data_IF_194343799225
#
_entry.id   IF_194343799225
#
_cell.length_a   1.000
_cell.length_b   1.000
_cell.length_c   1.000
_cell.angle_alpha   90.00
_cell.angle_beta   90.00
_cell.angle_gamma   90.00
#
_symmetry.space_group_name_H-M   'P 1'
#
loop_
_entity.id
_entity.type
_entity.pdbx_description
1 polymer ?
#
# COMPACT_ATOMS: atom_id res chain seq x y z
N UNK A 1 -27.97 17.00 -42.95
CA UNK A 1 -28.34 15.98 -41.91
C UNK A 1 -27.81 14.79 -41.56
N UNK A 2 -27.48 14.81 -39.88
CA UNK A 2 -26.53 14.88 -38.68
C UNK A 2 -26.18 13.62 -38.95
N UNK A 3 -24.66 13.33 -38.58
CA UNK A 3 -23.46 12.22 -38.67
C UNK A 3 -23.78 12.54 -37.36
N UNK A 4 -24.78 11.94 -36.24
CA UNK A 4 -24.40 11.83 -35.05
C UNK A 4 -23.06 10.46 -34.83
N UNK A 5 -22.39 11.30 -34.55
CA UNK A 5 -20.69 10.35 -33.76
C UNK A 5 -20.56 10.73 -32.04
N UNK A 6 -21.21 10.74 -31.18
CA UNK A 6 -20.77 10.67 -30.18
C UNK A 6 -20.11 9.28 -29.94
N UNK A 7 -19.45 9.42 -28.74
CA UNK A 7 -19.20 8.40 -27.81
C UNK A 7 -18.13 7.15 -27.70
N UNK A 8 -16.82 7.47 -27.58
CA UNK A 8 -16.28 6.93 -26.72
C UNK A 8 -15.73 5.15 -26.87
N UNK A 9 -14.70 5.13 -27.35
CA UNK A 9 -14.18 3.37 -26.57
C UNK A 9 -12.63 3.76 -26.32
N UNK A 10 -12.47 4.43 -26.06
CA UNK A 10 -10.74 4.04 -25.41
C UNK A 10 -10.57 2.65 -25.34
N UNK A 11 -9.66 2.14 -25.83
CA UNK A 11 -9.51 0.81 -26.04
C UNK A 11 -9.57 0.09 -24.93
N UNK A 12 -9.89 -1.16 -24.72
CA UNK A 12 -9.81 -1.83 -23.10
C UNK A 12 -8.35 -2.32 -23.33
N UNK A 13 -7.28 -1.28 -23.47
CA UNK A 13 -5.76 -1.85 -23.20
C UNK A 13 -5.87 -3.25 -22.45
N UNK A 14 -5.66 -4.18 -22.79
CA UNK A 14 -5.63 -5.73 -22.51
C UNK A 14 -5.64 -5.54 -20.85
N UNK A 15 -6.86 -5.75 -20.11
CA UNK A 15 -6.96 -6.14 -19.20
C UNK A 15 -6.09 -7.51 -18.63
N UNK A 16 -4.84 -7.82 -18.86
CA UNK A 16 -3.93 -8.93 -18.69
C UNK A 16 -5.40 -9.41 -16.97
N UNK A 17 -5.38 -10.34 -16.90
CA UNK A 17 -5.78 -11.36 -15.98
C UNK A 17 -5.33 -10.40 -14.25
N UNK A 18 -5.39 -9.55 -14.16
CA UNK A 18 -4.33 -8.74 -13.13
C UNK A 18 -5.74 -8.94 -12.12
N UNK A 19 -5.55 -9.21 -10.85
CA UNK A 19 -6.49 -9.80 -9.96
C UNK A 19 -6.65 -8.55 -9.19
N UNK A 20 -8.46 -8.43 -8.73
CA UNK A 20 -8.30 -7.15 -8.09
C UNK A 20 -7.22 -6.93 -7.04
N UNK A 21 -7.51 -5.54 -5.91
CA UNK A 21 -6.10 -5.62 -5.53
C UNK A 21 -6.36 -6.47 -3.62
N UNK A 22 -5.61 -7.05 -3.62
CA UNK A 22 -5.76 -8.34 -2.37
C UNK A 22 -4.89 -7.78 -1.31
N UNK A 23 -6.23 -7.45 -0.30
CA UNK A 23 -5.92 -6.77 0.93
C UNK A 23 -5.22 -7.64 1.59
N UNK A 24 -5.72 -9.24 1.60
CA UNK A 24 -4.47 -10.03 2.55
C UNK A 24 -3.17 -10.20 1.78
N UNK A 25 -2.96 -10.27 0.46
CA UNK A 25 -1.24 -9.99 0.35
C UNK A 25 -0.81 -8.66 0.23
N UNK A 26 -1.65 -7.33 0.40
CA UNK A 26 -1.17 -6.07 1.23
C UNK A 26 -0.81 -6.04 2.61
N UNK A 27 -1.63 -7.04 3.25
CA UNK A 27 -1.07 -7.47 4.66
C UNK A 27 0.10 -8.15 4.83
N UNK A 28 0.03 -9.19 4.02
CA UNK A 28 0.87 -10.32 4.41
C UNK A 28 2.51 -9.79 4.04
N UNK A 29 2.31 -9.24 2.73
CA UNK A 29 3.56 -7.94 2.46
C UNK A 29 4.38 -6.99 3.50
N UNK A 30 3.23 -6.43 4.05
CA UNK A 30 3.59 -5.55 5.05
C UNK A 30 4.19 -6.09 6.03
N UNK A 31 3.65 -7.09 6.95
CA UNK A 31 3.69 -8.40 8.29
C UNK A 31 4.87 -8.91 7.82
N UNK A 32 5.61 -8.98 6.55
CA UNK A 32 6.74 -9.53 6.82
C UNK A 32 7.82 -8.52 6.79
N UNK A 33 7.39 -7.24 6.92
CA UNK A 33 8.50 -6.00 7.19
C UNK A 33 8.37 -5.63 8.80
N UNK A 34 6.88 -6.07 9.14
CA UNK A 34 7.04 -5.72 11.13
C UNK A 34 8.23 -6.01 12.02
N UNK A 35 8.99 -7.48 11.78
CA UNK A 35 9.91 -7.17 12.12
C UNK A 35 11.19 -6.38 11.81
N UNK A 36 11.26 -6.15 10.50
CA UNK A 36 12.19 -5.10 10.44
C UNK A 36 11.89 -3.77 10.90
N UNK A 37 10.55 -3.48 11.21
CA UNK A 37 10.58 -2.28 12.20
C UNK A 37 10.78 -2.56 13.91
N UNK A 38 10.97 -3.20 14.12
CA UNK A 38 12.05 -3.46 15.50
C UNK A 38 13.03 -2.73 16.16
N UNK A 39 13.87 -2.37 15.36
CA UNK A 39 15.31 -1.49 15.41
C UNK A 39 14.17 0.14 15.38
N UNK A 40 13.20 0.53 15.06
CA UNK A 40 12.72 1.44 14.98
C UNK A 40 12.34 2.41 16.31
N UNK A 41 12.75 1.58 17.29
CA UNK A 41 12.42 2.24 18.74
C UNK A 41 11.01 2.36 18.83
N UNK A 42 10.23 2.06 18.20
CA UNK A 42 8.56 2.00 18.17
C UNK A 42 8.33 1.59 19.31
N UNK A 43 7.35 2.45 20.48
CA UNK A 43 6.76 1.63 21.81
C UNK A 43 5.96 0.66 21.41
N UNK A 44 6.90 -0.36 22.67
CA UNK A 44 6.81 -1.45 22.68
C UNK A 44 5.33 -1.83 23.09
N UNK A 45 4.36 -2.65 22.28
CA UNK A 45 3.39 -3.02 22.57
C UNK A 45 2.22 -1.58 22.10
N UNK A 46 2.46 -0.77 21.21
CA UNK A 46 1.87 0.18 20.77
C UNK A 46 1.21 -0.52 19.34
N UNK A 47 0.15 0.25 19.61
CA UNK A 47 -0.79 0.12 18.05
C UNK A 47 -0.50 1.32 17.26
N UNK A 48 0.22 0.84 15.88
CA UNK A 48 0.58 1.43 14.90
C UNK A 48 -0.18 1.50 13.64
N UNK A 49 -0.53 2.56 13.07
CA UNK A 49 -1.54 2.41 11.76
C UNK A 49 -0.59 3.09 10.84
N UNK A 50 -0.55 2.61 9.68
CA UNK A 50 0.17 2.56 8.29
C UNK A 50 -0.49 3.13 7.18
N UNK A 51 -0.74 4.30 6.99
CA UNK A 51 -1.47 4.39 5.41
C UNK A 51 -0.82 4.17 4.41
N UNK A 52 -0.57 3.08 3.45
CA UNK A 52 0.05 2.03 2.61
C UNK A 52 -0.90 2.93 1.09
N UNK A 53 -0.51 2.96 0.18
CA UNK A 53 -0.63 3.18 -0.87
C UNK A 53 -0.03 2.67 -2.03
N UNK A 54 -0.46 1.54 -2.93
CA UNK A 54 -0.21 0.99 -3.75
C UNK A 54 -0.16 1.08 -5.13
N UNK A 55 0.84 1.60 -5.83
CA UNK A 55 0.40 1.53 -7.30
C UNK A 55 -0.11 0.17 -7.86
N UNK A 56 -1.23 0.23 -9.12
CA UNK A 56 -1.55 -0.90 -9.80
C UNK A 56 -0.73 -1.76 -10.57
N UNK A 57 0.92 -1.59 -10.14
CA UNK A 57 1.98 -2.56 -10.49
C UNK A 57 2.44 -3.28 -9.58
N UNK A 58 1.43 -3.00 -8.15
CA UNK A 58 1.84 -3.96 -6.73
C UNK A 58 3.19 -3.17 -6.06
N UNK A 59 3.66 -2.13 -6.23
CA UNK A 59 4.79 -1.66 -5.43
C UNK A 59 4.12 -0.19 -4.46
N UNK A 60 4.63 -0.11 -3.32
CA UNK A 60 4.03 1.16 -2.56
C UNK A 60 4.36 2.35 -3.34
N UNK A 61 4.13 3.16 -3.18
CA UNK A 61 4.10 4.57 -3.80
C UNK A 61 4.37 5.31 -2.86
N UNK A 62 3.33 5.40 -1.47
CA UNK A 62 3.10 5.88 -0.48
C UNK A 62 3.00 5.47 0.87
N UNK A 63 4.19 5.44 1.86
CA UNK A 63 4.02 5.02 3.02
C UNK A 63 4.05 6.12 4.85
N UNK A 64 2.87 6.66 5.10
CA UNK A 64 2.64 7.54 5.71
C UNK A 64 1.55 6.99 7.37
N UNK A 65 2.35 7.25 8.24
CA UNK A 65 1.96 6.54 9.64
C UNK A 65 0.29 7.64 9.87
N UNK A 66 -0.51 6.80 10.56
CA UNK A 66 -1.50 7.48 11.04
C UNK A 66 -1.46 8.02 12.49
N UNK A 67 -1.28 9.00 12.49
CA UNK A 67 -0.88 9.78 13.76
C UNK A 67 -0.15 10.74 13.91
N UNK A 68 0.19 11.65 15.27
CA UNK A 68 1.24 12.58 15.62
C UNK A 68 2.10 11.49 16.07
N UNK A 69 3.05 11.18 14.51
CA UNK A 69 4.56 10.14 15.19
C UNK A 69 5.56 11.15 15.00
N UNK A 70 6.77 10.95 15.61
CA UNK A 70 7.92 12.02 15.15
C UNK A 70 8.64 11.74 13.64
N UNK A 71 8.89 12.65 12.85
CA UNK A 71 9.56 12.16 11.47
C UNK A 71 10.29 11.56 11.55
N UNK A 72 11.29 11.18 11.96
CA UNK A 72 12.48 10.42 11.97
C UNK A 72 11.49 8.59 12.61
N UNK A 73 10.54 8.60 13.34
CA UNK A 73 10.25 7.18 13.51
C UNK A 73 9.22 6.92 12.31
N UNK A 74 8.56 7.90 11.85
CA UNK A 74 7.55 8.19 11.05
C UNK A 74 8.61 7.13 9.09
N UNK A 75 9.30 7.85 9.09
CA UNK A 75 10.77 7.47 7.98
C UNK A 75 11.20 6.27 8.60
N UNK A 76 11.59 5.65 9.59
CA UNK A 76 11.75 4.32 10.05
C UNK A 76 10.93 3.41 9.86
N UNK A 77 10.01 3.47 9.65
CA UNK A 77 8.57 2.78 9.87
C UNK A 77 8.52 3.07 7.98
N UNK A 78 7.99 4.04 7.50
CA UNK A 78 7.85 4.04 5.73
C UNK A 78 8.66 3.50 5.13
N UNK A 79 10.03 3.96 5.74
CA UNK A 79 11.50 2.95 4.52
C UNK A 79 10.96 1.12 4.28
N UNK A 80 11.39 0.70 5.22
CA UNK A 80 11.32 -0.94 5.34
C UNK A 80 9.78 -1.16 4.05
N UNK A 81 8.60 -0.31 4.78
CA UNK A 81 6.75 -0.52 4.29
C UNK A 81 7.21 -0.71 2.97
N UNK A 82 8.09 0.39 2.57
CA UNK A 82 7.90 1.15 0.84
C UNK A 82 8.77 0.25 -0.36
N UNK A 83 9.36 -0.86 0.71
CA UNK A 83 9.81 -2.04 0.10
C UNK A 83 8.80 -3.27 0.30
N UNK A 84 7.75 -3.50 1.01
CA UNK A 84 6.94 -3.79 0.18
C UNK A 84 6.14 -3.55 -1.17
N UNK A 85 6.09 -5.15 -2.05
CA UNK A 85 5.90 -5.33 -3.17
C UNK A 85 4.69 -6.12 -3.05
N UNK A 86 3.25 -6.36 -3.85
CA UNK A 86 2.09 -7.09 -3.93
C UNK A 86 2.65 -7.73 -5.54
N UNK A 87 1.58 -8.92 -6.00
CA UNK A 87 1.71 -8.54 -6.97
C UNK A 87 0.52 -7.52 -7.76
N UNK A 88 0.89 -7.24 -8.97
CA UNK A 88 0.07 -5.76 -9.85
C UNK A 88 -1.11 -6.48 -10.01
N UNK A 89 -2.00 -5.60 -9.25
CA UNK A 89 -3.36 -5.40 -9.86
C UNK A 89 -3.79 -4.46 -10.67
N UNK A 90 -5.20 -5.17 -10.97
CA UNK A 90 -6.00 -3.94 -11.90
C UNK A 90 -6.88 -2.82 -10.98
N UNK A 91 -6.69 -1.80 -11.80
CA UNK A 91 -7.02 -0.15 -11.42
C UNK A 91 -6.02 0.54 -10.92
N UNK A 92 -6.41 1.35 -9.81
CA UNK A 92 -6.35 2.97 -9.83
C UNK A 92 -5.65 2.43 -8.21
N UNK A 93 -4.31 3.64 -8.15
CA UNK A 93 -3.33 3.20 -6.63
C UNK A 93 -4.45 3.28 -5.76
N UNK A 94 -4.26 2.23 -4.62
CA UNK A 94 -5.26 2.06 -3.55
C UNK A 94 -4.48 1.76 -2.33
N UNK A 95 -4.93 3.14 -1.75
CA UNK A 95 -4.89 3.43 -0.10
C UNK A 95 -5.39 2.38 0.84
N UNK A 96 -4.18 1.39 1.42
CA UNK A 96 -4.71 0.62 2.51
C UNK A 96 -4.18 1.13 3.44
N UNK A 97 -4.76 0.60 4.71
CA UNK A 97 -5.06 1.03 5.84
C UNK A 97 -3.60 -0.49 6.80
N UNK A 98 -2.55 -0.29 7.12
CA UNK A 98 -1.79 -1.46 8.14
C UNK A 98 -2.22 -1.03 9.38
N UNK A 99 -2.21 -1.84 10.18
CA UNK A 99 -2.55 -1.73 11.47
C UNK A 99 -1.57 -2.98 12.41
N UNK A 100 -0.78 -2.55 13.09
CA UNK A 100 0.26 -3.05 13.61
C UNK A 100 0.69 -3.09 15.13
N UNK A 101 1.09 -3.88 15.64
CA UNK A 101 1.66 -3.75 17.14
C UNK A 101 2.98 -3.80 17.15
N UNK A 102 3.55 -2.23 17.37
CA UNK A 102 4.64 -2.43 17.36
C UNK A 102 5.67 -3.22 18.44
N UNK A 103 7.05 -3.95 18.18
CA UNK A 103 7.11 -4.82 19.22
C UNK A 103 6.62 -6.56 19.68
N UNK A 104 5.65 -6.46 18.85
CA UNK A 104 4.99 -8.23 18.86
C UNK A 104 6.26 -8.72 18.12
N UNK A 105 6.47 -9.92 19.39
CA UNK A 105 7.32 -10.93 18.95
C UNK A 105 6.31 -12.51 18.39
#
# INVERSE_FOLDING_TARGET
>A
MPVASASASASPKSASTTKPFDSERAHAALAALVPKLAPCKLAKGSAWSVKVTYAPDGHVLSAVPVGKHAAAQSACVSAPLKKATIAPFAGRPTPYVFNFVAGSK
#
